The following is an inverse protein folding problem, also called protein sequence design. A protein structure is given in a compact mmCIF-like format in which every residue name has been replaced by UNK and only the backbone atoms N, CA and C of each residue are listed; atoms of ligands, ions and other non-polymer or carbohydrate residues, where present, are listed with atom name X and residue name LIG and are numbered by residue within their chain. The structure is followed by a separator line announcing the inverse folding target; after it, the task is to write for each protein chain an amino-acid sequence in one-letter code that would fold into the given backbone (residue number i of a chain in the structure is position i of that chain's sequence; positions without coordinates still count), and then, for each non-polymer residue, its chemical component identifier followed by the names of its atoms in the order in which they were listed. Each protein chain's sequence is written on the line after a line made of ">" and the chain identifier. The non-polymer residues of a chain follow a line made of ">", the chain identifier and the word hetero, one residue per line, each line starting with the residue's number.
data_IF_436595182923
#
_entry.id   IF_436595182923
#
_cell.length_a   1.000
_cell.length_b   1.000
_cell.length_c   1.000
_cell.angle_alpha   90.00
_cell.angle_beta   90.00
_cell.angle_gamma   90.00
#
_symmetry.space_group_name_H-M   'P 1'
#
loop_
_entity.id
_entity.type
_entity.pdbx_description
1 polymer ?
#
# COMPACT_ATOMS: atom_id res chain seq x y z
N UNK A 1 -11.71 -6.53 2.79
CA UNK A 1 -12.39 -6.22 2.15
C UNK A 1 -11.62 -4.77 1.01
N UNK A 2 -11.62 -5.94 0.02
CA UNK A 2 -10.53 -4.67 -1.19
C UNK A 2 -11.63 -5.04 -2.17
N UNK A 3 -13.05 -5.53 -2.37
CA UNK A 3 -14.11 -5.52 -3.37
C UNK A 3 -15.11 -5.32 -2.70
N UNK A 4 -15.37 -4.67 -0.93
CA UNK A 4 -16.57 -3.91 -0.74
C UNK A 4 -17.38 -4.51 0.02
N UNK A 5 -17.28 -6.10 0.30
CA UNK A 5 -18.10 -6.53 0.45
C UNK A 5 -18.66 -7.21 2.13
N UNK A 6 -17.67 -6.39 2.69
CA UNK A 6 -17.79 -6.76 4.12
C UNK A 6 -17.14 -7.60 4.70
N UNK A 7 -16.47 -8.31 4.20
CA UNK A 7 -15.22 -9.20 4.75
C UNK A 7 -13.92 -9.46 4.60
N UNK A 8 -13.27 -10.05 5.66
CA UNK A 8 -11.67 -9.07 5.24
C UNK A 8 -10.88 -10.18 4.20
N UNK A 9 -10.15 -9.93 3.41
CA UNK A 9 -9.59 -10.72 1.81
C UNK A 9 -7.91 -10.66 2.54
N UNK A 10 -7.29 -11.59 1.99
CA UNK A 10 -5.80 -11.58 1.66
C UNK A 10 -5.20 -11.02 0.38
N UNK A 11 -4.62 -10.19 1.06
CA UNK A 11 -3.69 -9.83 -0.33
C UNK A 11 -1.91 -10.16 0.44
N UNK A 12 -1.43 -10.70 -1.02
CA UNK A 12 0.27 -11.41 -0.71
C UNK A 12 0.98 -10.57 -1.40
N UNK A 13 2.20 -9.86 -1.15
CA UNK A 13 3.02 -9.24 -1.90
C UNK A 13 3.81 -10.40 -2.13
N UNK A 14 3.99 -10.52 -3.45
CA UNK A 14 4.98 -11.99 -4.03
C UNK A 14 6.06 -11.38 -4.90
N UNK A 15 6.47 -12.75 -5.58
CA UNK A 15 7.91 -12.46 -6.61
C UNK A 15 7.45 -11.24 -7.69
N UNK A 16 6.24 -11.98 -8.37
CA UNK A 16 5.90 -11.44 -9.74
C UNK A 16 4.67 -10.38 -9.70
N UNK A 17 4.53 -9.82 -8.45
CA UNK A 17 3.11 -9.63 -8.52
C UNK A 17 2.49 -9.08 -6.73
N UNK A 18 1.39 -8.41 -6.42
CA UNK A 18 0.48 -8.73 -5.59
C UNK A 18 -0.72 -9.76 -6.03
N UNK A 19 -0.96 -10.81 -5.31
CA UNK A 19 -1.92 -11.78 -5.21
C UNK A 19 -2.87 -11.39 -3.91
N UNK A 20 -4.04 -11.44 -4.34
CA UNK A 20 -5.57 -11.48 -3.74
C UNK A 20 -6.20 -12.77 -3.71
N UNK A 21 -6.35 -12.97 -2.61
CA UNK A 21 -7.39 -14.27 -2.06
C UNK A 21 -9.15 -13.81 -1.79
N UNK A 22 -9.91 -13.86 -2.19
CA UNK A 22 -11.12 -13.26 -1.88
C UNK A 22 -12.07 -13.71 -0.88
N UNK A 23 -11.95 -13.71 0.23
CA UNK A 23 -12.94 -14.42 0.98
C UNK A 23 -14.42 -14.42 0.70
N UNK A 24 -15.29 -15.79 0.66
CA UNK A 24 -16.57 -15.73 0.10
C UNK A 24 -17.06 -16.48 1.33
N UNK A 25 -16.61 -16.27 2.62
CA UNK A 25 -17.71 -16.30 3.36
C UNK A 25 -17.64 -17.68 4.37
N UNK A 26 -16.88 -18.77 3.44
CA UNK A 26 -16.50 -19.83 4.14
C UNK A 26 -14.86 -20.05 4.47
N UNK A 27 -14.27 -19.85 3.21
CA UNK A 27 -12.82 -20.03 3.12
C UNK A 27 -12.53 -18.97 2.26
N UNK A 28 -10.72 -19.16 1.81
CA UNK A 28 -10.48 -18.24 0.77
C UNK A 28 -10.36 -18.98 -0.74
N UNK A 29 -10.89 -17.92 -1.26
CA UNK A 29 -10.51 -18.59 -3.10
C UNK A 29 -8.86 -18.73 -3.45
N UNK A 30 -8.93 -19.11 -4.66
CA UNK A 30 -7.48 -19.32 -5.17
C UNK A 30 -6.53 -17.84 -5.43
N UNK A 31 -5.77 -17.64 -4.48
CA UNK A 31 -5.08 -15.88 -4.91
C UNK A 31 -4.73 -16.25 -6.56
N UNK A 32 -5.48 -15.03 -6.86
CA UNK A 32 -4.84 -14.40 -8.22
C UNK A 32 -4.28 -13.17 -8.61
N UNK A 33 -3.90 -12.91 -9.43
CA UNK A 33 -2.85 -11.73 -9.51
C UNK A 33 -3.41 -10.02 -9.89
N UNK A 34 -3.76 -9.43 -9.01
CA UNK A 34 -4.12 -8.17 -9.13
C UNK A 34 -3.13 -7.26 -9.68
N UNK A 35 -2.23 -7.47 -9.62
CA UNK A 35 -1.15 -6.25 -9.35
C UNK A 35 0.63 -7.08 -10.05
N UNK A 36 1.15 -6.49 -10.93
CA UNK A 36 2.56 -6.50 -11.23
C UNK A 36 3.49 -5.96 -10.78
N UNK A 37 3.61 -4.52 -10.38
CA UNK A 37 4.29 -4.00 -9.51
C UNK A 37 4.37 -4.26 -8.25
N UNK A 38 5.22 -3.44 -7.23
CA UNK A 38 5.13 -3.32 -5.99
C UNK A 38 5.76 -4.86 -5.21
N UNK A 39 6.50 -5.76 -6.37
CA UNK A 39 6.80 -6.90 -5.88
C UNK A 39 8.17 -7.36 -5.90
N UNK A 40 8.66 -8.85 -5.74
CA UNK A 40 10.31 -8.73 -5.87
C UNK A 40 10.99 -8.20 -6.79
N UNK A 41 10.32 -8.78 -8.05
CA UNK A 41 10.89 -8.98 -9.48
C UNK A 41 10.77 -7.72 -10.01
N UNK A 42 10.16 -6.78 -9.59
CA UNK A 42 10.26 -5.54 -9.95
C UNK A 42 10.84 -4.14 -8.34
N UNK A 43 11.89 -5.17 -7.90
CA UNK A 43 12.90 -4.44 -6.73
C UNK A 43 12.17 -4.26 -5.17
N UNK A 44 11.35 -4.26 -5.09
CA UNK A 44 11.20 -3.94 -4.19
C UNK A 44 11.25 -5.36 -2.92
N UNK A 45 11.84 -4.65 -1.66
CA UNK A 45 12.19 -5.70 -0.36
C UNK A 45 11.76 -4.65 0.84
N UNK A 46 11.50 -5.99 1.44
CA UNK A 46 11.10 -5.86 3.11
C UNK A 46 11.83 -5.29 4.13
N UNK A 47 13.34 -4.95 3.56
CA UNK A 47 14.01 -4.10 4.18
C UNK A 47 14.11 -3.24 4.22
N UNK A 48 13.72 -2.38 2.89
CA UNK A 48 14.11 -1.21 2.42
C UNK A 48 12.43 -0.52 2.45
N UNK A 49 11.43 -1.30 1.43
CA UNK A 49 9.87 -1.03 0.90
C UNK A 49 9.19 -1.17 1.57
N UNK A 50 8.16 -0.49 2.50
CA UNK A 50 6.90 -0.40 3.37
C UNK A 50 5.87 -0.50 2.50
N UNK A 51 4.72 -1.50 2.36
CA UNK A 51 3.66 -1.90 1.70
C UNK A 51 2.49 -1.45 2.53
N UNK A 52 1.70 -1.16 2.28
CA UNK A 52 0.67 -1.13 3.26
C UNK A 52 -0.98 -1.07 2.22
N UNK A 53 -1.92 -1.37 2.97
CA UNK A 53 -3.41 -1.45 1.99
C UNK A 53 -3.92 -0.12 3.62
N UNK A 54 -4.61 0.86 2.15
CA UNK A 54 -5.45 1.45 2.80
C UNK A 54 -6.40 2.49 2.03
N UNK A 55 -7.36 3.09 1.97
CA UNK A 55 -8.25 4.32 1.61
C UNK A 55 -7.23 5.38 1.47
N UNK A 56 -6.93 5.28 0.42
CA UNK A 56 -6.58 6.79 -0.30
C UNK A 56 -7.20 7.94 -0.79
N UNK A 57 -8.20 7.86 -1.84
CA UNK A 57 -8.81 8.02 -2.33
C UNK A 57 -10.30 8.50 -2.22
N UNK A 58 -10.47 7.80 -0.81
CA UNK A 58 -12.16 7.66 -0.09
C UNK A 58 -13.22 7.34 -1.16
N UNK A 59 -13.18 5.94 -1.56
CA UNK A 59 -13.80 5.25 -2.47
C UNK A 59 -14.48 4.22 -1.31
N UNK A 60 -13.85 3.53 -0.51
CA UNK A 60 -14.53 2.77 0.07
C UNK A 60 -13.71 1.52 0.24
N UNK A 61 -12.59 1.49 -0.92
CA UNK A 61 -12.01 0.15 -1.07
C UNK A 61 -10.17 0.91 -0.57
N UNK A 62 -9.54 -0.32 -0.04
CA UNK A 62 -8.10 -0.08 0.42
C UNK A 62 -7.38 -0.29 -0.91
N UNK A 63 -6.63 0.92 -0.91
CA UNK A 63 -5.55 0.66 -2.00
C UNK A 63 -4.08 0.29 -1.40
N UNK A 64 -3.39 -0.15 -2.13
CA UNK A 64 -1.97 0.09 -1.96
C UNK A 64 -0.89 1.25 -2.19
N UNK A 65 -0.56 1.52 -1.06
CA UNK A 65 0.48 2.38 -1.04
C UNK A 65 1.99 1.99 -0.10
N UNK A 66 3.36 2.23 -1.15
CA UNK A 66 4.47 1.34 -1.36
C UNK A 66 5.66 2.85 -1.08
N UNK A 67 6.12 2.90 -0.04
CA UNK A 67 7.23 3.41 -0.16
C UNK A 67 8.56 2.91 -0.76
N UNK A 68 8.54 3.31 -1.73
CA UNK A 68 9.84 2.95 -2.65
C UNK A 68 11.22 3.48 -2.46
N UNK A 69 12.40 3.15 -3.76
CA UNK A 69 13.15 3.91 -4.18
C UNK A 69 13.14 5.29 -4.08
N UNK A 70 12.38 5.92 -4.58
CA UNK A 70 12.19 7.20 -5.30
C UNK A 70 11.62 8.19 -4.15
N UNK A 71 9.83 7.47 -3.97
CA UNK A 71 9.48 7.87 -3.48
C UNK A 71 7.95 7.33 -3.20
N UNK A 72 6.84 7.57 -2.70
CA UNK A 72 5.86 7.10 -2.12
C UNK A 72 4.89 6.86 -3.85
N UNK A 73 4.85 5.37 -3.88
CA UNK A 73 3.84 5.11 -5.53
C UNK A 73 2.63 4.62 -4.07
N UNK A 74 1.57 4.82 -5.58
CA UNK A 74 -0.08 4.53 -5.02
C UNK A 74 -0.56 3.61 -6.40
N UNK A 75 -1.37 2.52 -6.16
CA UNK A 75 -2.03 1.94 -6.38
C UNK A 75 -3.39 1.31 -6.36
N UNK A 76 -4.10 2.49 -7.18
CA UNK A 76 -5.72 2.58 -6.69
C UNK A 76 -6.06 0.94 -6.84
N UNK A 77 -7.29 0.41 -6.19
CA UNK A 77 -7.89 -0.55 -6.22
C UNK A 77 -9.40 -0.14 -6.62
N UNK A 78 -9.91 -1.06 -7.97
CA UNK A 78 -10.97 -0.58 -8.43
C UNK A 78 -12.30 -1.51 -8.25
N UNK A 79 -12.02 -2.45 -7.41
CA UNK A 79 -13.00 -3.64 -6.52
C UNK A 79 -12.88 -4.92 -7.04
N UNK A 80 -11.78 -5.09 -8.32
CA UNK A 80 -11.68 -6.43 -9.01
C UNK A 80 -9.96 -6.44 -9.34
N UNK A 81 -9.37 -5.66 -9.59
CA UNK A 81 -7.75 -4.90 -9.43
C UNK A 81 -7.07 -4.05 -9.30
N UNK A 82 -5.69 -4.03 -9.15
CA UNK A 82 -5.21 -3.04 -8.83
C UNK A 82 -4.85 -2.40 -10.12
N UNK A 83 -4.88 -0.77 -10.10
CA UNK A 83 -4.38 -0.25 -11.25
C UNK A 83 -2.74 0.01 -11.21
N UNK A 84 -1.84 0.19 -12.05
CA UNK A 84 -0.23 0.33 -12.52
C UNK A 84 -0.06 1.75 -11.25
N UNK A 85 1.10 1.55 -10.29
CA UNK A 85 1.23 2.06 -9.40
C UNK A 85 1.55 3.26 -10.15
N UNK A 86 1.48 4.82 -9.36
CA UNK A 86 1.91 5.99 -9.82
C UNK A 86 2.70 6.92 -8.82
N UNK A 87 3.92 7.14 -9.13
CA UNK A 87 4.14 8.07 -8.11
C UNK A 87 3.13 9.57 -7.32
N UNK A 88 2.69 9.19 -6.45
CA UNK A 88 1.95 10.66 -5.30
C UNK A 88 3.09 11.49 -5.22
N UNK A 89 4.07 11.46 -4.24
CA UNK A 89 5.14 11.95 -3.37
C UNK A 89 6.23 11.43 -4.03
N UNK A 90 7.58 12.24 -4.41
CA UNK A 90 8.92 12.25 -4.73
C UNK A 90 9.69 12.50 -3.30
N UNK A 91 9.55 11.86 -2.77
CA UNK A 91 10.32 11.99 -1.29
C UNK A 91 9.60 10.77 -0.16
N UNK A 92 10.32 10.65 1.23
CA UNK A 92 9.95 9.33 1.99
C UNK A 92 10.55 8.13 1.41
N UNK A 93 11.15 8.26 0.53
CA UNK A 93 11.92 7.02 -0.34
C UNK A 93 12.97 6.77 -0.01
N UNK A 94 13.72 5.26 -0.17
CA UNK A 94 15.30 4.79 0.04
C UNK A 94 16.39 5.69 -0.53
N UNK A 95 16.05 6.01 -1.67
CA UNK A 95 16.86 7.36 -2.35
C UNK A 95 17.42 8.83 -2.07
N UNK A 96 16.19 9.08 -0.95
CA UNK A 96 16.28 10.14 -0.22
C UNK A 96 16.53 9.97 1.32
N UNK A 97 17.25 9.29 2.00
CA UNK A 97 17.70 8.57 3.06
C UNK A 97 16.91 7.93 3.87
N UNK A 98 15.49 7.74 3.86
CA UNK A 98 14.53 6.94 5.02
C UNK A 98 15.35 5.49 4.83
N UNK A 99 15.01 5.27 5.86
CA UNK A 99 15.46 3.54 6.21
C UNK A 99 14.59 2.79 7.24
N UNK A 100 14.37 1.47 7.33
CA UNK A 100 13.23 0.73 8.17
C UNK A 100 13.46 0.66 9.44
N UNK A 101 15.08 0.63 9.74
CA UNK A 101 15.33 0.56 10.91
C UNK A 101 15.59 1.77 12.22
N UNK A 102 15.73 2.87 11.43
CA UNK A 102 15.76 4.82 11.67
C UNK A 102 14.57 5.12 11.58
N UNK A 103 14.03 5.03 10.53
CA UNK A 103 12.56 6.08 10.21
C UNK A 103 11.08 5.60 10.23
N UNK A 104 10.38 5.74 11.14
CA UNK A 104 9.07 5.11 10.95
C UNK A 104 8.78 5.69 9.88
N UNK A 105 7.34 4.64 9.27
CA UNK A 105 6.44 5.27 7.77
C UNK A 105 5.52 4.66 8.31
N UNK A 106 4.10 5.76 8.60
CA UNK A 106 2.81 4.89 8.63
C UNK A 106 1.60 5.36 7.81
N UNK A 107 0.78 4.83 7.68
CA UNK A 107 -0.60 5.51 7.08
C UNK A 107 -1.19 5.84 8.25
N UNK A 108 -1.92 6.97 8.46
CA UNK A 108 -3.02 7.68 9.57
C UNK A 108 -3.82 8.26 8.79
N UNK A 109 -5.31 7.90 8.81
CA UNK A 109 -6.34 8.49 8.53
C UNK A 109 -6.79 9.92 9.44
N UNK A 110 -6.26 9.65 10.49
CA UNK A 110 -6.69 10.55 11.52
C UNK A 110 -4.56 10.98 12.42
N UNK A 111 -4.43 12.21 11.90
CA UNK A 111 -3.51 13.10 12.22
C UNK A 111 -3.46 14.27 13.16
N UNK A 112 -4.64 14.43 14.54
CA UNK A 112 -4.56 15.72 14.65
C UNK A 112 -3.22 15.65 16.35
N UNK A 113 -2.39 16.12 15.21
CA UNK A 113 -1.05 16.62 16.64
C UNK A 113 -0.64 18.07 15.99
N UNK A 114 -1.12 18.32 17.73
CA UNK A 114 -0.07 19.41 18.22
C UNK A 114 1.63 19.40 18.26
N UNK A 115 2.49 19.63 17.91
CA UNK A 115 3.38 19.74 18.13
C UNK A 115 4.75 19.82 17.11
N UNK A 116 6.11 20.44 16.64
CA UNK A 116 7.17 20.72 15.80
C UNK A 116 7.86 19.67 16.00
N UNK A 117 7.56 18.44 16.18
CA UNK A 117 8.06 17.26 15.92
C UNK A 117 7.94 16.05 15.13
N UNK A 118 7.98 16.76 13.63
CA UNK A 118 7.87 15.56 12.65
C UNK A 118 6.60 14.46 12.69
N UNK A 119 5.52 14.34 12.52
CA UNK A 119 5.14 14.19 11.61
C UNK A 119 3.71 14.66 10.36
N UNK A 120 4.37 13.99 9.53
CA UNK A 120 3.64 14.50 8.03
C UNK A 120 3.44 13.11 7.07
N UNK A 121 2.12 13.29 7.81
CA UNK A 121 1.46 12.04 6.89
C UNK A 121 -0.15 12.67 6.21
N UNK A 122 -0.51 13.27 4.86
CA UNK A 122 -1.51 13.67 4.46
C UNK A 122 -1.94 13.12 3.45
N UNK A 123 -2.96 12.65 4.01
CA UNK A 123 -3.90 13.00 2.39
C UNK A 123 -5.39 12.20 2.98
N UNK A 124 -6.53 13.14 3.16
CA UNK A 124 -7.47 13.22 2.95
C UNK A 124 -8.39 14.92 2.97
N UNK A 125 -8.97 14.23 1.76
CA UNK A 125 -10.19 15.05 1.82
C UNK A 125 -11.65 14.35 1.27
#
# INVERSE_FOLDING_TARGET
>A
DVNGDGLPDVVGFGDAGVFVALNNGDSFDTGIQWLFGLAYNSGWRVDKHPRFLSDVNGDGLPDIVGFGDEGVMVALNNGDSFDTETEWLGRLGYNSGWRVDKHPRFLSDDVVGFGNEGIFVALKS
#
